data_IF_482643509719
#
_entry.id   IF_482643509719
#
_cell.length_a   1.000
_cell.length_b   1.000
_cell.length_c   1.000
_cell.angle_alpha   90.00
_cell.angle_beta   90.00
_cell.angle_gamma   90.00
#
_symmetry.space_group_name_H-M   'P 1'
#
loop_
_entity.id
_entity.type
_entity.pdbx_description
1 polymer ?
#
# COMPACT_ATOMS: atom_id res chain seq x y z
N UNK A 1 14.66 -0.98 7.80
CA UNK A 1 14.66 -2.26 7.43
C UNK A 1 14.26 -2.82 6.02
N UNK A 2 15.44 -3.64 5.86
CA UNK A 2 15.57 -3.93 4.36
C UNK A 2 14.74 -5.13 3.84
N UNK A 3 14.12 -4.23 3.02
CA UNK A 3 12.71 -4.91 2.49
C UNK A 3 13.11 -6.22 1.48
N UNK A 4 12.54 -7.34 1.75
CA UNK A 4 12.49 -8.61 1.29
C UNK A 4 12.54 -8.83 0.01
N UNK A 5 14.06 -9.40 -1.31
CA UNK A 5 13.61 -9.12 -3.18
C UNK A 5 12.15 -9.61 -2.94
N UNK A 6 11.31 -10.54 -2.56
CA UNK A 6 10.06 -10.44 -3.07
C UNK A 6 9.29 -9.65 -2.75
N UNK A 7 8.71 -9.31 -1.52
CA UNK A 7 8.40 -7.85 -1.31
C UNK A 7 8.46 -6.64 -2.58
N UNK A 8 9.85 -6.54 -2.57
CA UNK A 8 10.28 -5.66 -3.80
C UNK A 8 9.91 -5.72 -4.98
N UNK A 9 10.14 -7.25 -5.37
CA UNK A 9 9.38 -7.51 -6.72
C UNK A 9 7.69 -7.44 -7.04
N UNK A 10 6.75 -7.90 -5.85
CA UNK A 10 5.57 -7.06 -5.85
C UNK A 10 5.49 -6.09 -6.04
N UNK A 11 6.18 -5.33 -5.06
CA UNK A 11 5.75 -3.55 -5.09
C UNK A 11 6.24 -3.41 -6.43
N UNK A 12 7.06 -3.61 -7.21
CA UNK A 12 7.78 -2.81 -8.62
C UNK A 12 6.50 -3.44 -9.57
N UNK A 13 5.78 -4.57 -9.53
CA UNK A 13 4.73 -4.73 -10.36
C UNK A 13 3.92 -4.20 -10.24
N UNK A 14 3.35 -3.97 -9.11
CA UNK A 14 2.19 -2.90 -8.69
C UNK A 14 2.37 -1.33 -8.55
N UNK A 15 3.76 -0.61 -9.11
CA UNK A 15 4.07 0.40 -9.35
C UNK A 15 4.25 0.72 -10.60
N UNK A 16 4.64 -0.19 -11.91
CA UNK A 16 4.97 -0.06 -12.77
C UNK A 16 3.34 0.04 -13.57
N UNK A 17 2.47 -0.92 -12.71
CA UNK A 17 0.73 -0.83 -13.30
C UNK A 17 0.11 0.36 -12.54
N UNK A 18 0.95 1.42 -12.05
CA UNK A 18 0.19 2.42 -11.66
C UNK A 18 -0.61 2.77 -10.56
N UNK A 19 -0.29 1.66 -9.32
CA UNK A 19 -0.32 1.59 -7.93
C UNK A 19 0.83 2.35 -7.42
N UNK A 20 0.29 2.85 -6.32
CA UNK A 20 0.50 3.87 -5.04
C UNK A 20 0.84 3.53 -3.49
N UNK A 21 -0.36 3.00 -3.35
CA UNK A 21 -0.86 2.66 -2.00
C UNK A 21 -1.27 1.46 -2.24
N UNK A 22 -0.63 0.80 -0.52
CA UNK A 22 -1.45 -0.37 -0.05
C UNK A 22 -1.46 -0.39 1.41
N UNK A 23 -3.31 -0.55 1.52
CA UNK A 23 -3.66 -0.41 2.96
C UNK A 23 -4.51 -1.83 3.40
N UNK A 24 -4.44 -2.05 4.57
CA UNK A 24 -5.37 -3.29 5.12
C UNK A 24 -6.26 -2.46 6.24
N UNK A 25 -7.40 -3.28 5.87
CA UNK A 25 -8.88 -2.70 6.60
C UNK A 25 -8.73 -3.18 8.17
N UNK A 26 -9.85 -3.36 8.53
CA UNK A 26 -10.09 -3.87 10.12
C UNK A 26 -10.75 -5.47 10.14
N UNK A 27 -10.64 -5.80 8.75
CA UNK A 27 -11.17 -7.54 8.72
C UNK A 27 -9.84 -8.39 8.07
N UNK A 28 -8.74 -7.81 7.75
CA UNK A 28 -7.34 -8.37 7.35
C UNK A 28 -7.19 -8.33 5.66
N UNK A 29 -8.12 -7.58 5.13
CA UNK A 29 -7.79 -7.13 3.78
C UNK A 29 -7.27 -6.43 3.61
N UNK A 30 -6.27 -7.02 2.36
CA UNK A 30 -5.37 -5.81 1.36
C UNK A 30 -6.08 -4.57 0.54
N UNK A 31 -5.78 -3.46 0.41
CA UNK A 31 -6.29 -3.04 -0.94
C UNK A 31 -5.40 -2.39 -1.45
N UNK A 32 -5.00 -2.37 -2.68
CA UNK A 32 -4.12 -0.98 -3.35
C UNK A 32 -5.10 0.17 -4.03
N UNK A 33 -4.38 1.34 -3.77
CA UNK A 33 -4.74 3.02 -4.15
C UNK A 33 -3.90 3.66 -5.32
N UNK A 34 -4.24 4.06 -6.07
CA UNK A 34 -3.52 5.03 -7.03
C UNK A 34 -3.43 6.33 -6.74
N UNK A 35 -4.08 6.40 -5.59
CA UNK A 35 -3.71 7.93 -4.62
C UNK A 35 -3.90 7.65 -3.40
N UNK A 36 -3.44 8.34 -2.26
CA UNK A 36 -3.00 8.57 -0.86
C UNK A 36 -4.79 8.53 -0.27
N UNK A 37 -5.07 6.77 -0.15
CA UNK A 37 -6.55 7.00 0.96
C UNK A 37 -6.47 7.56 2.15
N UNK A 38 -7.85 8.04 2.41
CA UNK A 38 -7.25 8.40 4.07
C UNK A 38 -8.64 7.42 4.66
N UNK A 39 -7.72 7.54 6.16
CA UNK A 39 -8.40 5.94 6.83
C UNK A 39 -9.43 6.17 7.55
N UNK A 40 -10.58 5.79 7.44
CA UNK A 40 -12.04 5.29 8.09
C UNK A 40 -11.94 4.65 9.30
N UNK A 41 -13.15 4.39 9.37
CA UNK A 41 -13.12 3.37 11.21
C UNK A 41 -13.18 2.31 10.84
N UNK A 42 -13.12 1.10 9.67
CA UNK A 42 -13.30 0.10 9.43
C UNK A 42 -12.63 -0.45 8.22
N UNK A 43 -12.38 0.64 7.37
CA UNK A 43 -11.20 1.07 6.01
C UNK A 43 -10.95 1.93 5.42
N UNK A 44 -10.14 2.26 4.52
CA UNK A 44 -9.73 3.00 3.90
C UNK A 44 -10.27 3.79 2.60
N UNK A 45 -10.50 4.87 2.53
CA UNK A 45 -11.08 5.69 1.82
C UNK A 45 -10.10 6.31 0.46
N UNK A 46 -10.62 6.53 -0.88
CA UNK A 46 -10.22 7.08 -1.70
C UNK A 46 -11.64 7.94 -2.58
N UNK A 47 -10.87 8.80 -2.69
CA UNK A 47 -12.03 9.97 -3.32
C UNK A 47 -12.53 8.88 -4.94
N UNK A 48 -11.25 8.09 -5.75
CA UNK A 48 -11.40 8.04 -6.82
C UNK A 48 -12.02 6.47 -6.94
N UNK A 49 -12.58 5.59 -5.84
CA UNK A 49 -12.70 4.35 -5.10
C UNK A 49 -11.79 3.60 -5.31
N UNK A 50 -11.85 2.47 -4.24
CA UNK A 50 -11.01 1.21 -4.33
C UNK A 50 -10.90 0.75 -5.58
N UNK A 51 -9.91 0.69 -6.30
CA UNK A 51 -10.14 0.28 -7.59
C UNK A 51 -9.78 -1.41 -8.14
N UNK A 52 -9.36 -1.73 -6.83
CA UNK A 52 -9.41 -3.43 -6.62
C UNK A 52 -8.99 -3.66 -5.28
N UNK A 53 -10.24 -4.05 -4.84
CA UNK A 53 -10.24 -5.42 -3.39
C UNK A 53 -8.88 -6.51 -4.13
N UNK A 54 -7.43 -6.75 -3.81
CA UNK A 54 -7.14 -7.53 -3.81
C UNK A 54 -6.76 -8.67 -2.74
N UNK A 55 -7.51 -9.82 -2.18
CA UNK A 55 -7.31 -10.83 -2.04
C UNK A 55 -6.15 -11.77 -1.94
N UNK A 56 -4.72 -10.13 -1.91
CA UNK A 56 -3.68 -10.80 -1.74
C UNK A 56 -3.16 -11.68 -0.27
N UNK A 57 -3.51 -12.69 0.39
CA UNK A 57 -2.10 -13.25 1.62
C UNK A 57 -1.12 -13.68 1.05
N UNK A 58 0.27 -12.47 1.48
CA UNK A 58 1.74 -12.58 1.51
C UNK A 58 2.37 -12.10 2.48
N UNK A 59 2.83 -13.41 3.07
CA UNK A 59 3.69 -13.39 4.71
C UNK A 59 4.42 -11.76 4.64
N UNK A 60 5.22 -11.21 3.27
CA UNK A 60 5.90 -10.37 3.11
C UNK A 60 5.36 -8.95 3.19
N UNK A 61 4.19 -9.11 3.94
CA UNK A 61 3.13 -7.59 4.12
C UNK A 61 2.22 -7.58 5.52
N UNK A 62 2.96 -9.05 6.40
CA UNK A 62 2.32 -8.94 7.60
C UNK A 62 2.70 -7.52 8.28
N UNK A 63 3.20 -6.54 8.05
CA UNK A 63 4.11 -5.23 8.92
C UNK A 63 3.29 -4.21 8.43
N UNK A 64 2.12 -4.46 7.41
CA UNK A 64 0.76 -3.18 6.90
C UNK A 64 -0.33 -3.90 7.70
N UNK A 65 -0.60 -3.05 8.73
CA UNK A 65 -1.86 -3.53 10.03
C UNK A 65 -2.59 -2.12 9.70
N UNK A 66 -4.03 -2.82 10.03
CA UNK A 66 -4.90 -1.46 9.86
C UNK A 66 -4.59 -0.18 10.85
N UNK A 67 -4.09 -0.56 11.85
CA UNK A 67 -3.73 0.11 13.06
C UNK A 67 -2.38 1.47 12.35
N UNK A 68 -1.84 1.16 11.26
CA UNK A 68 -0.87 1.92 11.17
C UNK A 68 -1.63 3.32 10.91
N UNK A 69 -0.76 4.58 11.11
CA UNK A 69 -1.31 5.90 11.14
C UNK A 69 -1.19 6.21 9.63
N UNK A 70 -0.56 5.68 8.48
CA UNK A 70 -0.61 5.93 7.37
C UNK A 70 -0.44 4.50 6.67
N UNK A 71 -1.07 4.73 5.10
CA UNK A 71 -1.02 3.23 4.11
C UNK A 71 0.50 3.25 3.91
N UNK A 72 0.71 2.21 3.48
CA UNK A 72 2.49 2.08 2.73
C UNK A 72 2.38 2.65 1.84
N UNK A 73 2.98 3.53 1.39
CA UNK A 73 3.72 4.09 0.17
C UNK A 73 4.48 3.46 -0.64
N UNK A 74 4.43 3.01 -1.59
CA UNK A 74 5.06 1.75 -3.02
C UNK A 74 6.27 2.63 -3.24
N UNK A 75 6.36 3.78 -3.69
CA UNK A 75 7.00 4.77 -3.80
C UNK A 75 8.12 4.97 -2.93
N UNK A 76 7.88 5.18 -1.69
CA UNK A 76 8.91 5.58 -0.53
C UNK A 76 9.37 3.98 -0.58
N UNK A 77 8.71 2.97 -0.16
CA UNK A 77 9.23 1.65 -0.09
C UNK A 77 10.19 1.04 -0.93
N UNK A 78 9.69 1.32 -1.91
CA UNK A 78 10.82 0.82 -3.31
C UNK A 78 12.07 1.96 -3.36
N UNK A 79 12.27 3.43 -2.57
CA UNK A 79 13.25 4.49 -2.59
C UNK A 79 13.20 4.86 -4.01
N UNK A 80 11.85 4.85 -4.83
CA UNK A 80 11.40 5.37 -6.05
C UNK A 80 10.83 6.95 -6.23
N UNK A 81 10.27 7.11 -4.80
CA UNK A 81 9.57 8.54 -4.77
C UNK A 81 10.72 9.82 -4.36
N UNK A 82 10.79 10.87 -5.48
CA UNK A 82 11.77 11.85 -4.84
C UNK A 82 11.31 12.76 -3.56
N UNK A 83 12.07 12.80 -2.60
CA UNK A 83 11.64 13.72 -1.56
C UNK A 83 11.01 15.47 -2.07
N UNK A 84 9.81 15.04 -2.89
CA UNK A 84 9.42 16.47 -3.35
C UNK A 84 8.98 16.97 -1.85
N UNK A 85 9.81 17.69 -0.82
CA UNK A 85 9.35 18.93 -0.48
C UNK A 85 10.64 19.44 0.34
N UNK A 86 10.74 20.18 -0.67
CA UNK A 86 11.67 21.58 -0.76
C UNK A 86 10.39 22.81 -0.54
#
# INVERSE_FOLDING_TARGET
>A
MNISEHKKQILYMFYTDGWRYLARDKIGYMHIFTEKPTKGEACWLCKKGIRGGFFFYDESFEDIRFENAEPLDIGMELGLADDDNA
#
